data_IF_990236839390
#
_entry.id   IF_990236839390
#
_cell.length_a   1.000
_cell.length_b   1.000
_cell.length_c   1.000
_cell.angle_alpha   90.00
_cell.angle_beta   90.00
_cell.angle_gamma   90.00
#
_symmetry.space_group_name_H-M   'P 1'
#
loop_
_entity.id
_entity.type
_entity.pdbx_description
1 polymer ?
#
# COMPACT_ATOMS: atom_id res chain seq x y z
N UNK A 1 32.33 -7.35 -8.93
CA UNK A 1 31.42 -7.48 -7.60
C UNK A 1 31.82 -8.34 -6.96
N UNK A 2 32.08 -8.82 -5.47
CA UNK A 2 32.29 -9.99 -4.63
C UNK A 2 31.29 -10.48 -4.30
N UNK A 3 30.57 -11.89 -4.66
CA UNK A 3 29.18 -12.50 -4.16
C UNK A 3 29.80 -12.99 -3.38
N UNK A 4 28.89 -12.22 -1.96
CA UNK A 4 29.01 -12.88 -0.41
C UNK A 4 28.09 -13.44 -0.30
N UNK A 5 28.80 -14.85 0.12
CA UNK A 5 27.64 -16.02 0.30
C UNK A 5 26.60 -15.80 1.68
N UNK A 6 25.44 -15.68 1.17
CA UNK A 6 24.65 -15.88 3.15
C UNK A 6 24.88 -16.72 3.36
N UNK A 7 25.12 -16.60 5.16
CA UNK A 7 25.56 -18.07 5.83
C UNK A 7 24.35 -18.02 6.99
N UNK A 8 24.07 -19.32 7.51
CA UNK A 8 22.54 -19.65 8.31
C UNK A 8 22.76 -18.48 9.28
N UNK A 9 23.63 -17.88 9.91
CA UNK A 9 23.38 -16.96 10.90
C UNK A 9 23.37 -15.85 10.19
N UNK A 10 23.71 -15.02 9.00
CA UNK A 10 22.69 -14.03 8.17
C UNK A 10 21.60 -14.28 8.37
N UNK A 11 20.71 -14.91 7.77
CA UNK A 11 19.72 -15.25 8.10
C UNK A 11 18.92 -15.24 9.61
N UNK A 12 19.35 -16.11 10.30
CA UNK A 12 18.68 -16.33 11.82
C UNK A 12 18.98 -14.51 12.41
N UNK A 13 19.77 -13.41 11.76
CA UNK A 13 19.83 -11.99 12.23
C UNK A 13 18.79 -11.63 11.29
N UNK A 14 18.38 -12.00 10.52
CA UNK A 14 17.61 -11.55 9.65
C UNK A 14 15.95 -11.61 10.22
N UNK A 15 15.73 -12.99 10.92
CA UNK A 15 14.54 -13.39 11.33
C UNK A 15 13.70 -12.41 12.23
N UNK A 16 14.91 -11.34 12.99
CA UNK A 16 14.45 -10.66 14.22
C UNK A 16 13.74 -9.41 13.33
N UNK A 17 14.74 -9.09 12.21
CA UNK A 17 14.50 -7.49 11.56
C UNK A 17 12.95 -8.02 10.74
N UNK A 18 12.46 -9.37 10.21
CA UNK A 18 11.16 -9.47 9.85
C UNK A 18 10.29 -9.68 10.08
N UNK A 19 10.54 -10.04 12.08
CA UNK A 19 9.18 -9.82 12.56
C UNK A 19 8.42 -8.10 12.84
N UNK A 20 9.35 -7.63 12.86
CA UNK A 20 9.33 -6.47 13.10
C UNK A 20 8.35 -5.46 11.24
N UNK A 21 9.34 -6.22 10.65
CA UNK A 21 8.61 -5.46 9.21
C UNK A 21 7.16 -6.06 8.63
N UNK A 22 6.94 -7.32 9.75
CA UNK A 22 5.29 -7.79 9.50
C UNK A 22 4.07 -6.41 9.76
N UNK A 23 4.28 -5.40 10.55
CA UNK A 23 3.35 -4.58 10.72
C UNK A 23 4.45 -3.38 11.00
N UNK A 24 4.49 -2.98 10.20
CA UNK A 24 5.72 -1.60 9.67
C UNK A 24 4.66 -0.60 9.13
N UNK A 25 4.48 0.43 10.01
CA UNK A 25 3.60 1.41 9.61
C UNK A 25 4.80 2.13 8.76
N UNK A 26 4.13 3.06 7.60
CA UNK A 26 5.28 3.49 7.21
C UNK A 26 4.37 5.16 6.61
N UNK A 27 5.08 6.14 5.98
CA UNK A 27 4.47 7.47 5.73
C UNK A 27 4.62 7.46 4.16
N UNK A 28 4.04 7.63 3.34
CA UNK A 28 3.73 7.74 1.70
C UNK A 28 3.19 8.89 1.71
N UNK A 29 3.99 9.87 1.08
CA UNK A 29 3.84 11.58 0.43
C UNK A 29 3.10 11.26 -0.45
N UNK A 30 1.76 11.60 -0.47
CA UNK A 30 1.54 12.24 -1.36
C UNK A 30 1.10 13.94 -2.05
N UNK A 31 1.35 13.86 -3.40
CA UNK A 31 1.84 15.40 -4.07
C UNK A 31 0.28 16.26 -4.23
N UNK A 32 -0.84 15.13 -4.28
CA UNK A 32 -1.87 15.80 -4.77
C UNK A 32 -2.42 16.30 -3.26
N UNK A 33 -2.52 15.42 -2.01
CA UNK A 33 -2.83 16.13 -0.65
C UNK A 33 -2.46 16.88 0.11
N UNK A 34 -0.22 17.40 -0.48
CA UNK A 34 0.12 17.59 -0.23
C UNK A 34 0.28 17.53 1.36
N UNK A 35 0.66 15.92 1.57
CA UNK A 35 0.62 15.22 2.72
C UNK A 35 1.48 14.08 2.75
N UNK A 36 1.30 13.40 4.34
CA UNK A 36 1.80 12.19 4.17
C UNK A 36 0.67 11.31 5.07
N UNK A 37 0.38 10.19 4.20
CA UNK A 37 -0.31 9.42 4.59
C UNK A 37 0.07 7.99 5.38
N UNK A 38 -0.76 7.57 6.51
CA UNK A 38 -0.14 6.59 7.35
C UNK A 38 -0.63 5.57 6.56
N UNK A 39 0.27 4.41 6.55
CA UNK A 39 0.24 3.24 5.71
C UNK A 39 0.75 1.99 6.39
N UNK A 40 -0.61 1.02 6.57
CA UNK A 40 0.01 -0.09 7.40
C UNK A 40 0.37 -1.08 6.68
N UNK A 41 1.57 -2.14 6.37
CA UNK A 41 1.47 -2.88 5.95
C UNK A 41 0.73 -4.20 6.40
N UNK A 42 0.72 -5.11 5.56
CA UNK A 42 -0.03 -6.38 6.07
C UNK A 42 0.44 -7.02 5.80
N UNK A 43 0.06 -8.67 6.15
CA UNK A 43 0.64 -9.90 5.68
C UNK A 43 0.45 -9.75 4.17
N UNK A 44 1.72 -10.46 3.93
CA UNK A 44 1.95 -10.61 2.11
C UNK A 44 0.65 -11.73 1.97
N UNK A 45 0.27 -12.51 2.44
CA UNK A 45 -0.69 -13.89 2.38
C UNK A 45 -2.18 -12.83 1.84
N UNK A 46 -2.51 -11.80 2.79
CA UNK A 46 -4.02 -11.36 2.94
C UNK A 46 -3.86 -10.42 2.00
N UNK A 47 -2.49 -9.53 1.51
CA UNK A 47 -2.95 -9.10 0.12
C UNK A 47 -3.51 -10.30 -1.40
N UNK A 48 -2.26 -11.26 -0.89
CA UNK A 48 -2.74 -12.15 -2.37
C UNK A 48 -4.09 -12.32 -2.23
N UNK A 49 -4.50 -12.83 -1.20
CA UNK A 49 -5.88 -13.16 -1.04
C UNK A 49 -7.08 -12.59 -1.12
N UNK A 50 -6.56 -10.57 -1.38
CA UNK A 50 -7.28 -9.90 -1.94
C UNK A 50 -7.10 -9.75 -3.35
N UNK A 51 -6.30 -10.13 -3.97
CA UNK A 51 -5.56 -9.98 -4.96
C UNK A 51 -7.05 -11.13 -5.62
N UNK A 52 -6.83 -12.76 -5.61
CA UNK A 52 -7.22 -13.39 -5.87
C UNK A 52 -8.56 -13.29 -5.99
N UNK A 53 -9.32 -12.25 -5.20
CA UNK A 53 -10.85 -12.12 -5.07
C UNK A 53 -11.16 -11.22 -6.32
N UNK A 54 -10.62 -10.47 -7.12
CA UNK A 54 -10.72 -9.90 -8.22
C UNK A 54 -10.63 -10.73 -9.36
N UNK A 55 -11.36 -11.27 -9.70
CA UNK A 55 -11.51 -11.93 -11.11
C UNK A 55 -10.51 -11.31 -12.44
N UNK A 56 -9.01 -12.00 -12.27
CA UNK A 56 -8.35 -11.92 -13.41
C UNK A 56 -8.06 -10.17 -14.27
N UNK A 57 -7.37 -9.21 -13.40
CA UNK A 57 -7.35 -7.79 -13.95
C UNK A 57 -7.01 -7.64 -15.41
N UNK A 58 -7.58 -7.55 -15.65
CA UNK A 58 -7.67 -7.55 -17.51
C UNK A 58 -7.99 -6.55 -18.47
N UNK A 59 -8.80 -5.47 -17.30
CA UNK A 59 -9.49 -4.15 -17.62
C UNK A 59 -8.54 -2.77 -17.00
N UNK A 60 -8.82 -1.77 -17.60
CA UNK A 60 -8.36 -0.77 -17.10
C UNK A 60 -9.18 -0.26 -15.49
N UNK A 61 -10.63 -0.14 -15.92
CA UNK A 61 -11.39 -0.31 -14.57
C UNK A 61 -10.89 -1.46 -13.34
N UNK A 62 -10.83 -2.36 -13.58
CA UNK A 62 -10.26 -3.54 -12.37
C UNK A 62 -9.14 -2.77 -12.26
N UNK A 63 -7.86 -2.21 -12.83
CA UNK A 63 -6.69 -1.83 -12.29
C UNK A 63 -7.08 -1.36 -11.21
N UNK A 64 -7.99 0.17 -11.60
CA UNK A 64 -8.78 0.83 -11.17
C UNK A 64 -8.94 0.87 -9.43
N UNK A 65 -10.06 -0.35 -9.38
CA UNK A 65 -10.61 -0.38 -8.37
C UNK A 65 -9.60 -1.44 -7.56
N UNK A 66 -8.33 -2.40 -8.03
CA UNK A 66 -7.64 -2.86 -7.42
C UNK A 66 -6.89 -1.63 -6.52
N UNK A 67 -6.30 -0.69 -7.63
CA UNK A 67 -5.82 0.30 -6.73
C UNK A 67 -6.53 1.01 -5.48
N UNK A 68 -7.84 1.55 -5.63
CA UNK A 68 -8.61 1.86 -4.51
C UNK A 68 -8.46 0.81 -3.71
N UNK A 69 -9.09 -0.28 -3.42
CA UNK A 69 -9.37 -1.28 -2.65
C UNK A 69 -7.74 -1.33 -2.07
N UNK A 70 -6.75 -1.27 -2.79
CA UNK A 70 -5.34 -1.21 -2.03
C UNK A 70 -5.34 -0.08 -1.10
N UNK A 71 -5.23 0.88 -1.58
CA UNK A 71 -5.18 2.04 -0.71
C UNK A 71 -6.03 2.13 0.63
N UNK A 72 -7.37 2.35 0.29
CA UNK A 72 -8.12 1.62 1.13
C UNK A 72 -8.08 0.68 2.58
N UNK A 73 -7.51 -0.29 1.76
CA UNK A 73 -7.19 -1.69 3.23
C UNK A 73 -6.04 -1.20 3.69
N UNK A 74 -5.02 -0.54 3.30
CA UNK A 74 -3.37 -0.03 4.05
C UNK A 74 -3.23 1.74 4.50
N UNK A 75 -4.11 2.22 4.23
CA UNK A 75 -4.65 3.74 4.59
C UNK A 75 -5.55 3.44 5.76
N UNK A 76 -5.57 3.64 7.17
CA UNK A 76 -6.64 3.96 7.92
C UNK A 76 -7.36 5.18 8.16
N UNK A 77 -6.92 6.25 7.85
CA UNK A 77 -7.39 7.29 7.76
C UNK A 77 -8.99 7.31 6.62
N UNK A 78 -8.10 6.49 5.63
CA UNK A 78 -10.02 6.74 4.58
C UNK A 78 -10.79 5.59 4.89
N UNK A 79 -11.08 5.02 6.22
CA UNK A 79 -11.83 3.94 7.20
C UNK A 79 -13.03 5.17 8.18
N UNK A 80 -12.58 6.50 8.48
CA UNK A 80 -12.51 6.93 9.28
C UNK A 80 -14.00 7.08 8.84
N UNK A 81 -15.67 7.12 9.52
CA UNK A 81 -17.00 7.10 9.28
C UNK A 81 -17.18 8.50 9.17
N UNK A 82 -16.63 9.12 10.15
CA UNK A 82 -17.13 10.77 9.93
C UNK A 82 -16.32 11.71 8.45
N UNK A 83 -15.55 11.27 8.26
CA UNK A 83 -14.92 11.64 6.80
C UNK A 83 -15.67 10.72 5.75
N UNK A 84 -16.03 9.75 6.10
CA UNK A 84 -17.02 9.26 4.67
C UNK A 84 -18.28 9.64 4.52
N UNK A 85 -18.90 10.09 6.03
CA UNK A 85 -20.47 10.56 5.84
C UNK A 85 -19.80 12.09 5.52
N UNK A 86 -19.12 13.24 5.86
CA UNK A 86 -18.89 13.92 5.05
C UNK A 86 -18.84 14.06 3.42
N UNK A 87 -18.24 13.42 2.85
CA UNK A 87 -17.80 13.05 1.84
C UNK A 87 -19.10 12.35 0.55
N UNK A 88 -20.48 12.23 1.84
CA UNK A 88 -21.50 11.05 1.44
C UNK A 88 -21.33 9.94 0.07
N UNK A 89 -19.98 9.21 0.68
CA UNK A 89 -19.85 7.82 0.13
C UNK A 89 -20.74 7.15 0.23
N UNK A 90 -21.13 6.34 -1.03
CA UNK A 90 -21.77 5.19 -0.94
C UNK A 90 -21.73 3.86 -0.22
N UNK A 91 -20.49 3.47 -1.18
CA UNK A 91 -19.61 2.39 -0.63
C UNK A 91 -18.27 2.94 0.37
N UNK A 92 -17.98 2.59 1.07
CA UNK A 92 -16.67 2.56 2.10
C UNK A 92 -15.50 3.15 1.19
N UNK A 93 -14.81 2.35 0.17
CA UNK A 93 -14.03 2.50 -1.13
C UNK A 93 -14.56 3.82 -1.45
N UNK A 94 -15.71 5.25 -2.06
CA UNK A 94 -15.77 5.72 -2.70
C UNK A 94 -14.51 6.92 -2.53
N UNK A 95 -14.81 6.70 -0.95
CA UNK A 95 -13.94 8.03 0.02
C UNK A 95 -12.47 8.22 -1.17
N UNK A 96 -12.06 7.26 -1.92
CA UNK A 96 -10.63 6.90 -2.59
C UNK A 96 -11.09 8.48 -3.73
N UNK A 97 -11.92 8.18 -4.30
CA UNK A 97 -12.49 8.62 -5.59
C UNK A 97 -12.77 9.89 -5.18
N UNK A 98 -13.30 10.38 -4.19
CA UNK A 98 -13.36 11.40 -3.55
C UNK A 98 -12.79 12.39 -3.04
N UNK A 99 -11.88 11.91 -2.56
CA UNK A 99 -10.34 12.76 -1.40
C UNK A 99 -9.95 12.97 -2.61
N UNK A 100 -8.87 12.37 -3.57
CA UNK A 100 -8.66 12.47 -5.03
C UNK A 100 -9.32 13.41 -6.15
N UNK A 101 -10.46 13.55 -5.90
CA UNK A 101 -11.11 13.81 -7.19
C UNK A 101 -10.93 13.22 -8.40
N UNK A 102 -11.08 11.69 -8.85
CA UNK A 102 -10.59 11.44 -9.75
C UNK A 102 -9.35 11.10 -10.39
N UNK A 103 -8.08 11.68 -9.11
CA UNK A 103 -7.39 11.77 -9.82
C UNK A 103 -6.37 10.45 -9.60
N UNK A 104 -6.40 9.88 -10.96
CA UNK A 104 -6.42 8.01 -11.05
C UNK A 104 -5.26 8.43 -11.61
N UNK A 105 -4.19 9.10 -11.35
CA UNK A 105 -2.87 9.30 -11.36
C UNK A 105 -2.45 9.32 -10.18
N UNK A 106 -2.61 9.90 -9.42
CA UNK A 106 -1.91 9.88 -7.70
C UNK A 106 -2.27 8.81 -7.42
N UNK A 107 -3.39 8.03 -7.38
CA UNK A 107 -4.38 7.01 -6.93
C UNK A 107 -3.32 5.69 -7.60
N UNK A 108 -2.80 5.99 -8.60
CA UNK A 108 -2.10 5.12 -9.24
C UNK A 108 -0.64 4.82 -8.37
N UNK A 109 -0.14 5.96 -8.26
CA UNK A 109 1.14 6.26 -7.98
C UNK A 109 1.18 5.70 -6.49
N UNK A 110 -0.29 6.10 -5.56
CA UNK A 110 0.63 5.80 -4.07
C UNK A 110 -0.10 4.19 -3.88
N UNK A 111 -0.95 3.75 -4.97
CA UNK A 111 -1.17 2.29 -4.91
C UNK A 111 0.63 1.16 -5.46
N UNK A 112 1.12 2.11 -6.41
CA UNK A 112 2.95 1.63 -6.67
C UNK A 112 3.51 1.47 -5.45
N UNK A 113 3.72 2.26 -4.63
CA UNK A 113 3.84 2.72 -3.13
C UNK A 113 4.26 1.75 -2.68
N UNK A 114 2.83 1.38 -2.18
CA UNK A 114 2.21 0.46 -1.18
C UNK A 114 2.67 -1.06 -1.93
N UNK A 115 2.32 -1.48 -3.06
CA UNK A 115 2.82 -2.70 -4.14
C UNK A 115 4.59 -2.60 -3.43
N UNK A 116 5.30 -1.37 -3.42
CA UNK A 116 6.93 -1.70 -3.52
C UNK A 116 6.84 -2.27 -1.69
N UNK A 117 6.08 -2.04 -0.91
CA UNK A 117 6.07 -2.44 0.63
C UNK A 117 6.41 -4.15 0.55
N UNK A 118 5.75 -4.91 -0.36
CA UNK A 118 5.92 -5.86 -1.02
C UNK A 118 6.94 -6.56 -1.81
N UNK A 119 7.67 -5.40 -2.55
CA UNK A 119 9.02 -5.72 -3.32
C UNK A 119 8.05 -6.27 -4.70
N UNK A 120 6.58 -5.80 -4.68
CA UNK A 120 6.20 -6.13 -6.31
C UNK A 120 6.49 -5.03 -7.28
N UNK A 121 6.84 -3.66 -6.90
CA UNK A 121 7.15 -2.76 -7.53
C UNK A 121 8.46 -1.65 -7.03
N UNK A 122 10.19 -2.14 -7.34
CA UNK A 122 10.86 -1.33 -6.70
C UNK A 122 10.96 0.11 -6.93
N UNK A 123 9.88 0.85 -6.89
CA UNK A 123 10.15 2.54 -6.57
C UNK A 123 9.89 3.21 -4.83
N UNK A 124 9.92 2.48 -3.82
CA UNK A 124 9.67 2.62 -2.77
C UNK A 124 11.50 3.30 -2.31
N UNK A 125 11.68 4.64 -2.68
CA UNK A 125 13.31 5.05 -2.31
C UNK A 125 12.90 5.28 -0.39
N UNK A 126 13.68 3.99 -0.12
CA UNK A 126 13.68 3.77 1.10
C UNK A 126 14.79 5.18 2.15
N UNK A 127 13.33 5.59 2.23
CA UNK A 127 14.11 6.34 3.79
C UNK A 127 14.58 5.96 5.15
N UNK A 128 14.95 5.15 5.08
CA UNK A 128 15.31 4.57 7.04
C UNK A 128 16.42 5.51 6.87
N UNK A 129 15.61 6.49 7.34
CA UNK A 129 16.31 7.27 8.38
C UNK A 129 16.90 6.38 9.23
N UNK A 130 18.93 6.86 9.31
CA UNK A 130 19.90 6.47 10.07
C UNK A 130 19.67 7.14 11.25
#
# INVERSE_FOLDING_TARGET
MDNKRITLDDLLRRKEQSQDDKLKIVFIHSNYLNGDLEVRKMRSIDLMKSLDRLEDINSSVENLEFSVNLIYNHCPLFKDKSLQDEYECVEPTDIIYKVFDDNIGEIGELANSIMGLYGINDNVQNKLKN
#
